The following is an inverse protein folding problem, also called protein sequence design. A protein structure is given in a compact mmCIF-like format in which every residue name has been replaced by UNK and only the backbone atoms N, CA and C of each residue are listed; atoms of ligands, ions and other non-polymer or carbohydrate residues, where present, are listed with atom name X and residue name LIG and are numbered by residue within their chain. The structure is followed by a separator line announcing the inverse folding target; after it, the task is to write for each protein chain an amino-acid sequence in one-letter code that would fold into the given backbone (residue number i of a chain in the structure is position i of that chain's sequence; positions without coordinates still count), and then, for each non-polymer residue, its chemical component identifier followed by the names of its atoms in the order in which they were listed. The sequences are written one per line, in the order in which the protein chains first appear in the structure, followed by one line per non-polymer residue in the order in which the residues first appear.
data_IF_009015495522
#
_entry.id   IF_009015495522
#
_cell.length_a   1.000
_cell.length_b   1.000
_cell.length_c   1.000
_cell.angle_alpha   90.00
_cell.angle_beta   90.00
_cell.angle_gamma   90.00
#
_symmetry.space_group_name_H-M   'P 1'
#
loop_
_entity.id
_entity.type
_entity.pdbx_description
1 polymer ?
#
# COMPACT_ATOMS: atom_id res chain seq x y z
N UNK A 1 -14.08 -25.81 12.87
CA UNK A 1 -14.02 -24.89 11.60
C UNK A 1 -14.61 -23.77 11.36
N UNK A 2 -13.77 -22.58 10.98
CA UNK A 2 -14.14 -21.25 11.20
C UNK A 2 -15.15 -21.31 9.83
N UNK A 3 -16.20 -20.67 9.89
CA UNK A 3 -16.87 -20.70 8.99
C UNK A 3 -18.01 -19.08 8.76
N UNK A 4 -18.29 -18.37 7.91
CA UNK A 4 -18.69 -17.15 7.77
C UNK A 4 -20.17 -17.21 7.42
N UNK A 5 -21.13 -17.54 8.68
CA UNK A 5 -22.37 -17.68 8.57
C UNK A 5 -23.05 -16.50 7.32
N UNK A 6 -24.69 -17.13 6.92
CA UNK A 6 -25.15 -16.43 5.84
C UNK A 6 -25.53 -14.51 6.64
N UNK A 7 -25.57 -13.99 6.37
CA UNK A 7 -25.61 -12.51 7.19
C UNK A 7 -24.92 -11.48 7.79
N UNK A 8 -23.18 -12.52 7.87
CA UNK A 8 -21.88 -12.71 8.97
C UNK A 8 -21.27 -11.57 7.70
N UNK A 9 -20.06 -10.90 7.95
CA UNK A 9 -19.00 -10.08 7.61
C UNK A 9 -17.73 -10.05 7.84
N UNK A 10 -16.64 -9.97 7.38
CA UNK A 10 -15.31 -10.22 8.18
C UNK A 10 -15.19 -8.55 8.19
N UNK A 11 -14.79 -8.25 8.78
CA UNK A 11 -14.04 -6.21 9.00
C UNK A 11 -12.63 -6.61 9.22
N UNK A 12 -12.05 -5.24 8.21
CA UNK A 12 -10.75 -5.41 8.01
C UNK A 12 -9.65 -4.56 9.06
N UNK A 13 -10.27 -4.42 10.09
CA UNK A 13 -10.09 -3.39 10.90
C UNK A 13 -9.79 -4.51 12.53
N UNK A 14 -10.93 -5.70 12.32
CA UNK A 14 -10.68 -6.36 13.39
C UNK A 14 -9.74 -7.75 12.91
N UNK A 15 -8.75 -7.69 13.67
CA UNK A 15 -7.16 -8.32 14.11
C UNK A 15 -7.51 -9.88 14.14
N UNK A 16 -8.94 -9.97 14.95
CA UNK A 16 -9.31 -11.20 14.77
C UNK A 16 -10.61 -12.24 13.87
N UNK A 17 -10.85 -11.20 12.71
CA UNK A 17 -11.59 -11.74 11.55
C UNK A 17 -10.64 -12.37 10.39
N UNK A 18 -10.63 -13.59 10.76
CA UNK A 18 -9.61 -14.46 10.00
C UNK A 18 -10.46 -15.95 9.68
N UNK A 19 -10.62 -16.05 8.62
CA UNK A 19 -10.89 -17.75 7.89
C UNK A 19 -9.40 -18.33 7.85
N UNK A 20 -9.71 -19.27 8.46
CA UNK A 20 -8.40 -20.06 8.95
C UNK A 20 -8.66 -21.40 7.49
N UNK A 21 -8.29 -22.24 6.64
CA UNK A 21 -8.75 -23.91 6.26
C UNK A 21 -8.19 -24.41 7.26
N UNK A 22 -8.92 -26.05 7.51
CA UNK A 22 -8.91 -26.79 8.30
C UNK A 22 -7.65 -26.96 7.96
N UNK A 23 -6.76 -27.12 7.23
CA UNK A 23 -4.91 -27.29 7.67
C UNK A 23 -4.04 -26.37 7.80
N UNK A 24 -4.34 -25.02 7.85
CA UNK A 24 -4.05 -23.96 8.14
C UNK A 24 -3.23 -23.07 7.36
N UNK A 25 -3.36 -24.05 5.69
CA UNK A 25 -2.81 -23.46 5.09
C UNK A 25 -3.16 -22.31 4.15
N UNK A 26 -4.42 -21.50 3.96
CA UNK A 26 -5.05 -20.53 3.87
C UNK A 26 -5.34 -19.48 4.73
N UNK A 27 -5.37 -18.18 4.78
CA UNK A 27 -5.62 -17.14 5.94
C UNK A 27 -6.55 -16.18 4.84
N UNK A 28 -7.75 -15.85 4.98
CA UNK A 28 -8.71 -14.94 4.59
C UNK A 28 -8.62 -13.60 5.49
N UNK A 29 -8.28 -12.25 5.48
CA UNK A 29 -9.18 -11.31 6.54
C UNK A 29 -8.14 -10.40 6.88
N UNK A 30 -6.38 -10.66 6.71
CA UNK A 30 -5.45 -9.20 7.33
C UNK A 30 -4.41 -8.26 6.39
N UNK A 31 -4.38 -8.91 5.61
CA UNK A 31 -3.28 -8.28 4.45
C UNK A 31 -3.08 -7.90 3.35
N UNK A 32 -4.39 -6.71 2.89
CA UNK A 32 -4.24 -5.81 1.82
C UNK A 32 -4.42 -4.73 2.29
N UNK A 33 -3.48 -3.74 1.99
CA UNK A 33 -2.98 -2.44 2.81
C UNK A 33 -2.38 -1.70 0.83
N UNK A 34 -2.29 -0.38 1.28
CA UNK A 34 -1.87 0.47 0.20
C UNK A 34 -0.99 1.68 0.95
N UNK A 35 -0.38 1.82 0.06
CA UNK A 35 0.58 3.36 0.54
C UNK A 35 -0.24 4.46 -0.09
N UNK A 36 -0.17 5.37 0.70
CA UNK A 36 -0.67 6.63 0.41
C UNK A 36 -0.76 7.46 1.26
N UNK A 37 -0.70 9.12 0.73
CA UNK A 37 -0.44 10.07 1.43
C UNK A 37 -1.79 10.68 2.25
N UNK A 38 -1.69 11.06 3.57
CA UNK A 38 -2.96 11.81 4.18
C UNK A 38 -2.64 13.17 4.70
N UNK A 39 -3.41 13.77 5.17
CA UNK A 39 -3.44 15.09 5.77
C UNK A 39 -3.41 14.97 7.17
N UNK A 40 -2.41 15.35 7.85
CA UNK A 40 -1.83 15.02 8.64
C UNK A 40 -2.53 15.90 10.02
N UNK A 41 -3.13 16.86 9.99
CA UNK A 41 -3.73 18.01 11.12
C UNK A 41 -5.26 16.99 10.73
N UNK A 42 -5.58 16.62 9.99
CA UNK A 42 -6.81 15.62 9.69
C UNK A 42 -7.14 14.59 11.14
N UNK A 43 -8.18 15.18 11.84
CA UNK A 43 -8.48 13.70 12.90
C UNK A 43 -9.11 12.04 12.10
N UNK A 44 -9.76 12.73 11.15
CA UNK A 44 -9.90 10.97 10.36
C UNK A 44 -8.54 10.55 9.27
N UNK A 45 -7.57 11.38 9.63
CA UNK A 45 -6.74 11.28 8.61
C UNK A 45 -7.03 11.05 7.14
N UNK A 46 -7.73 12.15 6.27
CA UNK A 46 -8.44 12.18 5.14
C UNK A 46 -7.03 12.43 4.05
N UNK A 47 -7.61 10.74 2.99
CA UNK A 47 -6.49 10.25 2.25
C UNK A 47 -6.28 11.37 0.78
N UNK A 48 -5.17 11.97 0.51
CA UNK A 48 -5.39 12.95 -0.56
C UNK A 48 -4.81 12.27 -1.70
N UNK A 49 -3.96 11.36 -1.86
CA UNK A 49 -3.67 10.21 -2.64
C UNK A 49 -3.24 8.77 -2.18
N UNK A 50 -3.44 7.83 -3.17
CA UNK A 50 -3.04 6.19 -3.34
C UNK A 50 -1.81 5.83 -4.08
N UNK A 51 -1.01 5.55 -4.38
CA UNK A 51 -0.20 4.47 -4.90
C UNK A 51 -0.80 3.88 -6.19
N UNK A 52 -1.44 3.27 -5.97
CA UNK A 52 -2.35 2.25 -6.92
C UNK A 52 -3.84 2.18 -6.12
N UNK A 53 -5.00 2.37 -6.66
CA UNK A 53 -6.15 2.52 -5.89
C UNK A 53 -6.97 0.87 -6.33
N UNK A 54 -6.40 0.65 -7.74
CA UNK A 54 -7.83 -1.15 -8.19
C UNK A 54 -6.62 -2.47 -7.07
N UNK A 55 -5.35 -1.75 -6.85
CA UNK A 55 -4.91 -3.30 -6.11
C UNK A 55 -3.74 -2.77 -5.03
N UNK A 56 -4.67 -3.56 -3.69
CA UNK A 56 -4.09 -3.95 -2.25
C UNK A 56 -2.32 -4.64 -2.50
N UNK A 57 -1.72 -3.93 -1.58
CA UNK A 57 -0.24 -5.23 -1.41
C UNK A 57 -0.29 -5.69 -0.16
N UNK A 58 0.43 -6.80 0.19
CA UNK A 58 0.57 -7.22 1.20
C UNK A 58 1.00 -6.19 2.48
N UNK A 59 0.56 -6.04 3.78
CA UNK A 59 1.19 -5.01 4.69
C UNK A 59 2.48 -5.55 5.44
N UNK A 60 3.28 -6.76 4.74
CA UNK A 60 4.76 -7.43 5.36
C UNK A 60 5.31 -7.09 4.09
N UNK A 61 6.50 -6.52 3.98
CA UNK A 61 7.80 -6.62 2.92
C UNK A 61 7.39 -6.24 1.25
N UNK A 62 5.73 -5.50 1.24
CA UNK A 62 5.60 -4.67 0.59
C UNK A 62 6.65 -3.22 0.81
N UNK A 63 7.06 -2.66 -0.08
CA UNK A 63 7.88 -1.17 -0.11
C UNK A 63 7.67 -0.46 -1.19
N UNK A 64 7.47 1.13 -0.89
CA UNK A 64 7.73 2.13 -2.01
C UNK A 64 8.99 2.19 -2.01
N UNK A 65 10.13 2.54 -3.80
CA UNK A 65 11.21 2.15 -3.85
C UNK A 65 11.76 3.51 -4.77
N UNK A 66 12.24 4.20 -4.69
CA UNK A 66 13.10 4.84 -5.87
C UNK A 66 14.21 3.99 -6.32
N UNK A 67 14.16 3.40 -7.30
CA UNK A 67 15.32 2.83 -7.85
C UNK A 67 16.36 4.11 -8.42
N UNK A 68 17.81 3.39 -8.95
CA UNK A 68 19.05 3.70 -9.40
C UNK A 68 18.62 4.50 -10.60
N UNK A 69 17.70 4.09 -11.16
CA UNK A 69 17.41 4.82 -12.47
C UNK A 69 16.50 6.17 -12.43
N UNK A 70 16.32 6.19 -11.25
CA UNK A 70 15.14 7.13 -11.05
C UNK A 70 13.71 6.87 -11.01
N UNK A 71 13.36 5.58 -11.37
CA UNK A 71 12.12 5.21 -10.91
C UNK A 71 11.30 4.80 -9.92
N UNK A 72 10.72 5.85 -9.11
CA UNK A 72 9.67 5.05 -7.96
C UNK A 72 8.78 4.14 -8.50
N UNK A 73 9.04 3.21 -7.61
CA UNK A 73 8.28 1.86 -8.08
C UNK A 73 7.95 1.14 -6.36
N UNK A 74 6.56 0.71 -6.64
CA UNK A 74 5.34 0.05 -5.61
C UNK A 74 6.07 -1.49 -5.30
N UNK A 75 6.43 -2.14 -5.10
CA UNK A 75 6.99 -3.37 -5.04
C UNK A 75 6.58 -4.46 -4.00
N UNK A 76 5.46 -5.73 -4.36
CA UNK A 76 4.80 -6.08 -3.21
C UNK A 76 5.73 -7.50 -2.46
N UNK A 77 5.25 -8.45 -1.49
CA UNK A 77 6.11 -8.70 -0.52
C UNK A 77 6.77 -10.09 -1.72
N UNK A 78 6.01 -10.74 -2.92
CA UNK A 78 6.56 -11.71 -3.39
C UNK A 78 7.69 -10.78 -4.71
N UNK A 79 8.27 -9.76 -4.47
CA UNK A 79 9.34 -8.83 -5.11
C UNK A 79 8.83 -8.74 -6.55
N UNK A 80 7.38 -8.57 -6.51
CA UNK A 80 6.57 -8.13 -7.97
C UNK A 80 6.58 -6.20 -7.73
N UNK A 81 7.05 -5.90 -9.40
CA UNK A 81 6.66 -4.69 -9.27
C UNK A 81 5.14 -4.50 -9.50
N UNK A 82 4.06 -3.90 -8.44
CA UNK A 82 2.84 -3.72 -9.15
C UNK A 82 2.71 -2.35 -9.30
N UNK A 83 3.11 -1.40 -8.98
CA UNK A 83 2.97 0.71 -9.81
C UNK A 83 4.37 0.87 -10.18
N UNK A 84 4.17 1.66 -10.98
CA UNK A 84 6.07 2.53 -10.91
C UNK A 84 5.14 4.04 -12.14
N UNK A 85 6.29 4.89 -11.96
CA UNK A 85 5.73 6.17 -11.97
C UNK A 85 6.62 6.26 -13.34
N UNK A 86 7.79 5.47 -14.21
CA UNK A 86 7.85 5.32 -15.46
C UNK A 86 8.57 6.80 -16.05
N UNK A 87 9.39 7.51 -14.53
CA UNK A 87 10.07 8.53 -14.57
C UNK A 87 11.52 7.90 -14.96
N UNK A 88 12.98 8.70 -15.44
CA UNK A 88 14.63 8.05 -15.66
C UNK A 88 14.72 9.42 -14.96
N UNK A 89 16.33 9.31 -14.25
CA UNK A 89 17.25 10.38 -13.69
C UNK A 89 16.39 11.43 -12.85
N UNK A 90 15.46 10.70 -11.89
CA UNK A 90 14.84 11.41 -10.65
C UNK A 90 15.83 11.04 -10.02
N UNK A 91 16.62 11.81 -8.88
CA UNK A 91 17.38 11.87 -7.95
C UNK A 91 16.48 11.65 -6.36
N UNK A 92 15.57 12.23 -6.35
CA UNK A 92 14.67 12.12 -4.97
C UNK A 92 13.80 12.53 -5.36
N UNK A 93 12.71 11.95 -4.20
CA UNK A 93 11.11 12.62 -4.14
C UNK A 93 10.65 13.28 -2.94
N UNK A 94 10.09 14.12 -2.85
CA UNK A 94 10.08 15.36 -1.63
C UNK A 94 8.00 14.68 -1.43
N UNK A 95 7.41 15.60 -0.20
CA UNK A 95 6.58 15.99 -0.29
C UNK A 95 6.13 17.27 0.12
N UNK A 96 6.11 18.13 -0.51
CA UNK A 96 5.74 19.55 -0.36
C UNK A 96 4.41 19.97 0.93
N UNK A 97 4.36 21.06 1.35
CA UNK A 97 3.17 21.28 2.31
C UNK A 97 1.57 21.32 1.59
N UNK A 98 2.24 21.51 0.17
CA UNK A 98 0.56 21.39 -0.23
C UNK A 98 -0.04 19.86 -0.41
N UNK A 99 0.96 19.06 0.41
CA UNK A 99 0.79 17.13 0.21
C UNK A 99 0.74 16.79 -1.06
N UNK A 100 1.49 17.12 -1.96
CA UNK A 100 1.69 16.93 -3.48
C UNK A 100 3.57 15.70 -3.02
N UNK A 101 3.12 14.80 -4.24
CA UNK A 101 4.60 13.94 -3.29
C UNK A 101 4.96 14.45 -5.17
N UNK A 102 6.13 15.13 -4.85
CA UNK A 102 6.85 15.39 -6.36
C UNK A 102 8.31 14.81 -6.66
N UNK A 103 8.77 14.54 -7.29
CA UNK A 103 10.14 13.70 -7.96
C UNK A 103 10.93 14.98 -8.89
N UNK A 104 12.45 14.62 -7.86
CA UNK A 104 13.05 15.46 -9.05
C UNK A 104 14.43 15.10 -9.36
N UNK A 105 15.27 16.12 -10.57
CA UNK A 105 16.48 14.99 -10.53
C UNK A 105 17.38 16.39 -9.64
N UNK A 106 18.69 16.41 -9.81
CA UNK A 106 19.71 16.70 -9.32
C UNK A 106 19.56 18.13 -9.97
N UNK A 107 18.93 18.77 -10.55
CA UNK A 107 19.30 20.37 -10.50
C UNK A 107 17.66 21.30 -10.38
N UNK A 108 16.90 19.87 -9.82
CA UNK A 108 15.60 20.82 -8.39
C UNK A 108 14.19 20.54 -9.46
#
# INVERSE_FOLDING_TARGET
MQRLNRGSSLHVESHSDILVSPDGLYEVGLNAYSFAIWFSNSANQTVSWIARRDRRVNGRRSRLSLWKDGNLVLIDANDAVIWSTNTNSTSYAEILDTGNLVLRDCNG
#
